data_IF_155668742469
#
_entry.id   IF_155668742469
#
_cell.length_a   1.000
_cell.length_b   1.000
_cell.length_c   1.000
_cell.angle_alpha   90.00
_cell.angle_beta   90.00
_cell.angle_gamma   90.00
#
_symmetry.space_group_name_H-M   'P 1'
#
loop_
_entity.id
_entity.type
_entity.pdbx_description
1 polymer ?
#
# COMPACT_ATOMS: atom_id res chain seq x y z
N UNK A 1 -5.25 -14.93 -8.68
CA UNK A 1 -5.27 -13.35 -9.17
C UNK A 1 -4.53 -12.81 -8.14
N UNK A 2 -4.16 -11.72 -8.39
CA UNK A 2 -3.27 -11.25 -7.39
C UNK A 2 -4.39 -10.21 -6.42
N UNK A 3 -3.44 -9.90 -5.34
CA UNK A 3 -4.70 -9.34 -4.13
C UNK A 3 -4.09 -8.12 -4.03
N UNK A 4 -4.94 -6.69 -4.41
CA UNK A 4 -4.38 -5.58 -3.48
C UNK A 4 -5.36 -4.85 -2.44
N UNK A 5 -4.22 -4.35 -1.24
CA UNK A 5 -5.39 -4.00 -0.31
C UNK A 5 -4.96 -2.42 -0.79
N UNK A 6 -6.60 -1.67 -0.52
CA UNK A 6 -6.16 -0.23 -0.47
C UNK A 6 -6.68 0.53 1.10
N UNK A 7 -5.73 0.82 2.00
CA UNK A 7 -5.84 1.04 3.06
C UNK A 7 -5.80 2.54 3.11
N UNK A 8 -6.85 3.15 3.76
CA UNK A 8 -6.85 4.74 4.25
C UNK A 8 -7.92 4.38 5.29
N UNK A 9 -7.33 5.81 6.64
CA UNK A 9 -9.04 5.96 7.20
C UNK A 9 -9.97 6.68 6.61
N UNK A 10 -10.11 6.74 5.69
CA UNK A 10 -10.76 7.67 4.60
C UNK A 10 -11.23 6.90 3.67
N UNK A 11 -12.81 6.70 3.41
CA UNK A 11 -13.10 6.42 2.62
C UNK A 11 -13.22 6.79 1.41
N UNK A 12 -13.19 7.84 1.44
CA UNK A 12 -12.85 8.71 -0.08
C UNK A 12 -11.26 8.23 -0.76
N UNK A 13 -10.40 8.25 -0.12
CA UNK A 13 -9.30 8.46 -0.58
C UNK A 13 -9.68 6.67 -1.21
N UNK A 14 -9.48 5.50 -0.74
CA UNK A 14 -9.86 4.09 -1.08
C UNK A 14 -10.96 3.84 -2.18
N UNK A 15 -12.02 5.38 -2.34
CA UNK A 15 -12.49 5.26 -3.59
C UNK A 15 -12.04 5.69 -4.45
N UNK A 16 -11.08 7.09 -4.37
CA UNK A 16 -10.77 7.37 -5.33
C UNK A 16 -9.44 6.60 -6.17
N UNK A 17 -8.52 5.84 -5.07
CA UNK A 17 -7.52 4.69 -5.61
C UNK A 17 -8.27 3.70 -6.20
N UNK A 18 -9.34 3.33 -6.19
CA UNK A 18 -9.86 2.11 -6.83
C UNK A 18 -10.48 2.17 -7.82
N UNK A 19 -10.97 3.84 -8.19
CA UNK A 19 -11.10 4.12 -9.18
C UNK A 19 -10.45 4.63 -10.39
N UNK A 20 -9.22 4.95 -9.99
CA UNK A 20 -8.09 5.13 -10.95
C UNK A 20 -7.25 3.86 -11.19
N UNK A 21 -7.58 2.74 -10.59
CA UNK A 21 -7.02 1.67 -11.25
C UNK A 21 -7.61 1.03 -12.17
N UNK A 22 -7.88 1.52 -13.27
CA UNK A 22 -9.22 0.94 -14.16
C UNK A 22 -8.23 -0.64 -15.36
N UNK A 23 -6.71 -0.14 -15.07
CA UNK A 23 -6.20 -1.22 -16.42
C UNK A 23 -5.83 -2.58 -15.18
N UNK A 24 -5.60 -2.59 -14.21
CA UNK A 24 -5.02 -3.76 -13.29
C UNK A 24 -6.40 -4.57 -12.79
N UNK A 25 -5.79 -5.57 -13.72
CA UNK A 25 -6.79 -7.25 -12.74
C UNK A 25 -6.41 -7.55 -11.69
N UNK A 26 -6.82 -7.74 -10.66
CA UNK A 26 -6.90 -8.09 -9.33
C UNK A 26 -7.81 -8.31 -8.20
N UNK A 27 -7.69 -8.75 -7.23
CA UNK A 27 -8.83 -8.41 -6.06
C UNK A 27 -8.58 -7.57 -5.41
N UNK A 28 -9.83 -6.33 -5.07
CA UNK A 28 -8.78 -5.21 -4.12
C UNK A 28 -10.30 -5.20 -3.18
N UNK A 29 -9.46 -5.12 -1.96
CA UNK A 29 -9.60 -5.42 -0.75
C UNK A 29 -9.46 -4.32 0.12
N UNK A 30 -10.85 -3.53 0.31
CA UNK A 30 -10.54 -2.57 1.19
C UNK A 30 -9.99 -2.51 3.12
N UNK A 31 -9.45 -1.50 3.47
CA UNK A 31 -9.14 -1.70 4.43
C UNK A 31 -8.92 -0.51 4.88
N UNK A 32 -9.99 -0.09 6.75
CA UNK A 32 -10.19 0.94 6.92
C UNK A 32 -9.41 1.32 8.49
N UNK A 33 -8.87 0.00 9.10
CA UNK A 33 -7.58 0.38 10.18
C UNK A 33 -6.70 -0.43 10.14
N UNK A 34 -5.90 -0.02 11.12
CA UNK A 34 -4.48 -1.18 10.82
C UNK A 34 -4.55 -2.46 11.42
N UNK A 35 -5.75 -2.36 12.47
CA UNK A 35 -6.37 -4.18 12.55
C UNK A 35 -6.81 -4.52 11.58
N UNK A 36 -7.61 -4.28 10.83
CA UNK A 36 -8.22 -5.07 9.82
C UNK A 36 -6.76 -5.12 8.55
N UNK A 37 -5.86 -3.92 8.55
CA UNK A 37 -4.61 -4.58 7.37
C UNK A 37 -4.05 -5.83 7.96
N UNK A 38 -3.59 -5.90 9.52
CA UNK A 38 -2.81 -6.88 10.01
C UNK A 38 -3.60 -8.44 9.73
N UNK A 39 -5.03 -8.12 9.86
CA UNK A 39 -5.95 -9.91 9.74
C UNK A 39 -6.09 -9.87 8.51
N UNK A 40 -6.03 -9.21 7.60
CA UNK A 40 -6.34 -9.53 6.19
C UNK A 40 -4.56 -10.24 5.47
N UNK A 41 -3.53 -9.40 5.91
CA UNK A 41 -1.88 -9.44 5.53
C UNK A 41 -1.59 -11.53 6.37
N UNK A 42 -2.06 -11.65 7.71
CA UNK A 42 -1.71 -12.81 8.25
C UNK A 42 -2.80 -14.19 7.80
N UNK A 43 -3.96 -13.61 7.32
CA UNK A 43 -5.09 -14.71 7.07
C UNK A 43 -4.98 -15.02 5.57
N UNK A 44 -4.47 -14.19 4.81
CA UNK A 44 -4.34 -14.61 3.11
C UNK A 44 -3.08 -13.91 2.44
N UNK A 45 -2.79 -14.26 1.73
CA UNK A 45 -1.51 -13.69 0.59
C UNK A 45 -2.10 -12.49 0.20
N UNK A 46 -1.38 -11.74 0.08
CA UNK A 46 -1.70 -10.21 -0.15
C UNK A 46 -0.19 -9.67 -1.24
N UNK A 47 -0.55 -9.39 -2.05
CA UNK A 47 0.40 -9.21 -3.03
C UNK A 47 0.93 -7.07 -2.87
N UNK A 48 0.41 -6.14 -2.26
CA UNK A 48 0.31 -5.00 -2.70
C UNK A 48 -0.81 -4.42 -1.83
N UNK A 49 -0.22 -3.25 -1.05
CA UNK A 49 -0.76 -2.62 -0.07
C UNK A 49 -0.57 -0.87 -0.94
N UNK A 50 -1.93 -0.32 -0.47
CA UNK A 50 -1.87 0.92 -1.11
C UNK A 50 -2.17 1.71 -0.36
N UNK A 51 -1.29 2.70 -0.13
CA UNK A 51 -1.92 3.25 1.31
C UNK A 51 -1.70 5.05 1.26
N UNK A 52 -2.05 5.91 2.09
CA UNK A 52 -1.85 6.97 2.68
C UNK A 52 -1.67 7.17 3.72
N UNK A 53 -1.25 6.60 4.35
CA UNK A 53 -1.25 6.48 6.55
C UNK A 53 -0.10 6.04 6.85
N UNK A 54 0.57 7.31 6.57
CA UNK A 54 2.21 7.20 7.02
C UNK A 54 1.70 7.04 8.29
N UNK A 55 1.41 7.31 9.21
CA UNK A 55 1.67 7.34 10.76
C UNK A 55 1.85 6.11 10.98
N UNK A 56 0.75 4.95 10.42
CA UNK A 56 0.93 3.60 10.76
C UNK A 56 2.28 2.86 10.75
N UNK A 57 3.43 3.78 9.96
CA UNK A 57 4.94 3.04 9.70
C UNK A 57 5.51 3.90 10.56
N UNK A 58 5.38 4.86 11.33
CA UNK A 58 6.00 5.88 12.11
C UNK A 58 5.95 5.69 13.79
N UNK A 59 7.18 6.30 14.16
CA UNK A 59 7.20 6.45 15.35
C UNK A 59 7.36 4.89 16.25
N UNK A 60 8.39 4.58 15.84
CA UNK A 60 8.37 3.07 16.41
C UNK A 60 6.97 1.89 16.54
N UNK A 61 6.69 2.30 15.15
CA UNK A 61 5.36 1.31 14.87
C UNK A 61 6.25 -0.18 14.59
N UNK A 62 5.00 -1.33 15.03
CA UNK A 62 6.03 -2.46 14.18
C UNK A 62 5.30 -2.97 13.70
N UNK A 63 3.94 -2.25 12.73
CA UNK A 63 3.55 -2.71 11.93
C UNK A 63 3.37 -3.35 10.68
N UNK A 64 4.94 -3.26 10.36
CA UNK A 64 5.54 -4.23 9.34
C UNK A 64 6.32 -5.20 9.69
N UNK A 65 6.23 -5.47 11.10
CA UNK A 65 7.61 -6.29 11.82
C UNK A 65 6.00 -7.84 12.01
N UNK A 66 4.57 -7.08 12.35
CA UNK A 66 3.57 -8.02 12.70
C UNK A 66 3.19 -8.39 11.47
N UNK A 67 3.21 -7.49 10.12
CA UNK A 67 2.92 -7.64 8.57
C UNK A 67 3.46 -9.34 8.37
N UNK A 68 5.03 -9.41 8.86
CA UNK A 68 5.69 -10.25 8.73
C UNK A 68 5.42 -11.85 9.27
N UNK A 69 4.33 -11.68 10.41
CA UNK A 69 4.31 -12.97 10.69
C UNK A 69 3.07 -13.43 9.83
N UNK A 70 2.24 -13.03 8.85
CA UNK A 70 1.55 -13.88 7.81
C UNK A 70 2.69 -14.53 6.79
N UNK A 71 1.62 -15.27 5.86
CA UNK A 71 2.71 -15.73 5.01
C UNK A 71 3.85 -15.08 3.86
N UNK A 72 3.38 -13.71 3.94
CA UNK A 72 4.61 -13.33 2.81
C UNK A 72 4.50 -12.01 2.88
N UNK A 73 5.13 -10.89 2.96
CA UNK A 73 5.22 -10.00 3.69
C UNK A 73 4.73 -8.96 1.72
N UNK A 74 3.83 -8.04 1.90
CA UNK A 74 3.77 -7.62 0.61
C UNK A 74 4.71 -6.60 0.32
N UNK A 75 4.34 -6.35 -1.49
CA UNK A 75 4.81 -4.91 -1.25
C UNK A 75 3.88 -3.64 -0.68
N UNK A 76 4.84 -2.32 -0.42
CA UNK A 76 3.80 -1.54 0.28
C UNK A 76 4.30 -0.22 -0.72
N UNK A 77 3.14 0.23 -1.15
CA UNK A 77 3.10 1.59 -1.62
C UNK A 77 2.70 2.73 -1.29
N UNK A 78 3.09 4.32 -0.81
CA UNK A 78 2.93 5.10 0.28
C UNK A 78 2.54 6.36 -0.69
N UNK A 79 1.60 6.91 -0.69
CA UNK A 79 0.99 7.38 -1.42
C UNK A 79 0.46 8.95 -1.01
N UNK A 80 1.12 9.97 -1.04
CA UNK A 80 0.41 11.14 0.00
C UNK A 80 0.86 12.51 -0.82
N UNK A 81 0.43 13.42 -0.49
CA UNK A 81 0.56 14.55 -0.71
C UNK A 81 1.65 15.29 -0.08
N UNK A 82 2.29 15.08 1.13
CA UNK A 82 3.42 15.40 1.48
C UNK A 82 4.60 14.35 2.05
N UNK A 83 5.31 14.34 0.92
CA UNK A 83 6.37 13.29 0.87
C UNK A 83 7.73 14.01 1.06
N UNK A 84 7.96 14.84 2.33
CA UNK A 84 9.08 15.20 2.19
C UNK A 84 10.38 14.49 2.60
N UNK A 85 11.64 14.83 2.30
CA UNK A 85 12.96 13.82 2.66
C UNK A 85 13.04 13.10 4.31
N UNK A 86 12.46 14.03 5.10
CA UNK A 86 12.43 12.89 6.55
C UNK A 86 11.90 11.97 6.38
N UNK A 87 10.39 12.36 5.89
CA UNK A 87 9.48 11.38 5.90
C UNK A 87 9.67 10.03 4.96
N UNK A 88 9.61 10.50 3.60
CA UNK A 88 10.42 8.76 3.16
C UNK A 88 11.68 8.37 3.91
N UNK A 89 12.83 9.19 3.65
CA UNK A 89 14.15 8.58 4.69
C UNK A 89 13.38 7.56 6.09
N UNK A 90 12.37 7.95 6.55
CA UNK A 90 12.20 7.18 8.03
C UNK A 90 11.11 5.90 7.01
N UNK A 91 10.22 6.40 6.29
CA UNK A 91 9.54 4.68 6.31
C UNK A 91 10.42 3.58 5.16
N UNK A 92 11.24 4.31 4.33
CA UNK A 92 12.26 3.58 3.85
C UNK A 92 12.99 2.70 4.94
N UNK A 93 13.57 3.47 6.03
CA UNK A 93 13.88 2.28 7.19
C UNK A 93 12.97 1.41 7.38
N UNK A 94 11.88 1.67 7.35
CA UNK A 94 10.89 0.64 8.00
C UNK A 94 10.34 -0.39 6.55
N UNK A 95 10.76 -0.37 5.84
CA UNK A 95 10.50 -1.36 4.94
C UNK A 95 9.69 -0.71 3.80
N UNK A 96 9.01 0.66 3.55
CA UNK A 96 8.41 0.34 2.58
C UNK A 96 8.93 0.71 1.64
N UNK A 97 8.53 0.58 0.39
CA UNK A 97 8.71 0.00 -1.12
C UNK A 97 8.93 1.06 -1.98
N UNK A 98 7.81 1.96 -2.15
CA UNK A 98 7.72 2.98 -2.65
C UNK A 98 6.84 3.89 -2.21
N UNK A 99 7.16 5.51 -2.74
CA UNK A 99 6.70 6.31 -2.56
C UNK A 99 6.31 6.87 -3.96
N UNK A 100 4.94 7.57 -3.84
CA UNK A 100 3.94 8.13 -4.95
C UNK A 100 3.45 9.54 -4.60
N UNK A 101 3.98 10.30 -4.84
CA UNK A 101 3.55 11.65 -4.67
C UNK A 101 1.83 12.26 -5.32
N UNK A 102 1.29 12.88 -4.33
CA UNK A 102 0.04 13.25 -4.91
C UNK A 102 0.07 14.12 -5.33
N UNK A 103 -1.15 14.95 -6.48
CA UNK A 103 -2.10 14.55 -7.52
C UNK A 103 -1.23 13.25 -7.91
N UNK A 104 -1.67 11.83 -8.80
CA UNK A 104 -0.95 11.35 -9.77
C UNK A 104 -1.71 10.86 -10.51
N UNK A 105 -1.05 11.33 -12.18
CA UNK A 105 -1.82 10.81 -13.12
C UNK A 105 -2.16 9.43 -13.14
N UNK A 106 -3.96 8.73 -13.55
CA UNK A 106 -4.32 7.35 -13.07
C UNK A 106 -3.44 6.49 -14.43
N UNK A 107 -2.89 7.01 -15.29
CA UNK A 107 -1.80 6.00 -16.11
C UNK A 107 -0.59 5.85 -15.67
N UNK A 108 0.22 6.65 -15.20
CA UNK A 108 1.17 6.75 -14.20
C UNK A 108 1.31 5.64 -12.79
N UNK A 109 0.23 5.71 -12.22
CA UNK A 109 -0.49 4.78 -10.76
C UNK A 109 -0.58 3.24 -11.63
N UNK A 110 -1.29 3.03 -12.69
CA UNK A 110 -1.85 1.75 -13.27
C UNK A 110 -0.26 1.09 -13.49
N UNK A 111 0.83 2.42 -14.25
CA UNK A 111 1.96 1.46 -14.73
C UNK A 111 3.01 1.22 -13.70
N UNK A 112 2.70 1.94 -12.62
CA UNK A 112 3.34 1.82 -11.50
C UNK A 112 2.99 0.18 -10.13
N UNK A 113 1.38 -0.07 -10.67
CA UNK A 113 1.06 -1.16 -10.01
C UNK A 113 1.24 -2.19 -10.95
N UNK A 114 1.08 -2.17 -12.34
CA UNK A 114 1.19 -3.03 -13.30
C UNK A 114 2.56 -3.43 -13.07
N UNK A 115 3.59 -2.57 -13.04
CA UNK A 115 5.57 -3.18 -13.28
C UNK A 115 5.72 -3.94 -11.96
N UNK A 116 4.64 -3.51 -10.83
CA UNK A 116 5.16 -4.40 -9.52
C UNK A 116 4.77 -6.03 -10.21
N UNK A 117 3.56 -6.41 -10.35
CA UNK A 117 3.50 -7.82 -11.33
C UNK A 117 4.70 -8.29 -11.96
N UNK A 118 4.91 -7.55 -12.76
CA UNK A 118 5.84 -8.09 -13.80
C UNK A 118 7.46 -8.34 -12.78
N UNK A 119 7.84 -8.18 -11.74
CA UNK A 119 8.95 -8.70 -11.11
C UNK A 119 9.00 -9.44 -10.71
N UNK A 120 7.55 -10.47 -10.59
CA UNK A 120 7.17 -11.77 -9.80
C UNK A 120 7.13 -12.94 -10.89
N UNK A 121 6.87 -12.23 -12.09
CA UNK A 121 6.85 -13.72 -13.49
C UNK A 121 8.19 -14.34 -13.91
#
# INVERSE_FOLDING_TARGET
>A
MRKIVIHSLRAEFRALIRGLLTNVEAFFVPSSSREELLRICQTSKCDLVLTDDVRMFMNGSDTIAQMRQGSALPQIYVLSHDLSEDTVTALLEEGVNQFIALPVAPERLNVKVATQYKKFV
#
